data_IF_638454598665
#
_entry.id   IF_638454598665
#
_cell.length_a   1.000
_cell.length_b   1.000
_cell.length_c   1.000
_cell.angle_alpha   90.00
_cell.angle_beta   90.00
_cell.angle_gamma   90.00
#
_symmetry.space_group_name_H-M   'P 1'
#
loop_
_entity.id
_entity.type
_entity.pdbx_description
1 polymer ?
#
# COMPACT_ATOMS: atom_id res chain seq x y z
N UNK A 1 -0.16 19.42 -10.80
CA UNK A 1 -1.23 19.45 -10.39
C UNK A 1 -1.57 21.02 -10.18
N UNK A 2 -3.26 21.32 -10.14
CA UNK A 2 -3.61 22.20 -9.54
C UNK A 2 -3.96 21.88 -8.27
N UNK A 3 -4.15 22.98 -7.16
CA UNK A 3 -4.65 23.06 -5.86
C UNK A 3 -6.05 22.88 -5.81
N UNK A 4 -6.74 21.62 -5.36
CA UNK A 4 -8.02 21.22 -5.17
C UNK A 4 -8.82 22.41 -4.30
N UNK A 5 -9.57 23.48 -4.93
CA UNK A 5 -10.52 24.67 -4.01
C UNK A 5 -11.77 24.76 -4.56
N UNK A 6 -12.63 25.45 -4.47
CA UNK A 6 -13.84 25.50 -4.54
C UNK A 6 -14.30 25.98 -5.61
N UNK A 7 -13.20 26.46 -6.44
CA UNK A 7 -13.19 27.49 -8.12
C UNK A 7 -12.87 26.34 -8.85
N UNK A 8 -12.55 25.05 -8.10
CA UNK A 8 -11.94 24.11 -9.78
C UNK A 8 -13.15 23.21 -10.22
N UNK A 9 -14.03 23.62 -11.07
CA UNK A 9 -14.70 23.37 -11.77
C UNK A 9 -13.97 21.26 -12.47
N UNK A 10 -14.62 20.75 -11.95
CA UNK A 10 -14.54 18.79 -12.11
C UNK A 10 -15.63 18.43 -12.44
N UNK A 11 -15.74 17.40 -12.85
CA UNK A 11 -16.33 16.36 -13.27
C UNK A 11 -16.83 15.07 -11.92
N UNK A 12 -17.96 15.25 -11.52
CA UNK A 12 -18.60 14.49 -10.33
C UNK A 12 -19.29 13.10 -10.77
N UNK A 13 -19.58 12.24 -10.01
CA UNK A 13 -19.79 11.13 -10.00
C UNK A 13 -20.73 10.62 -8.79
N UNK A 14 -21.86 9.63 -8.77
CA UNK A 14 -22.43 9.41 -7.26
C UNK A 14 -21.29 8.24 -6.62
N UNK A 15 -21.38 8.43 -5.82
CA UNK A 15 -21.20 7.24 -4.76
C UNK A 15 -21.91 6.66 -3.65
N UNK A 16 -21.78 5.61 -3.12
CA UNK A 16 -22.47 5.47 -1.48
C UNK A 16 -21.67 5.58 -0.74
N UNK A 17 -21.92 6.37 0.19
CA UNK A 17 -21.04 6.15 1.97
C UNK A 17 -21.26 5.19 2.59
N UNK A 18 -21.09 4.23 2.74
CA UNK A 18 -21.67 3.21 3.40
C UNK A 18 -21.40 3.86 5.43
N UNK A 19 -20.46 4.85 5.78
CA UNK A 19 -20.35 5.10 6.86
C UNK A 19 -21.92 5.62 7.26
N UNK A 20 -22.56 6.57 6.63
CA UNK A 20 -23.77 7.53 6.67
C UNK A 20 -25.16 6.59 6.01
N UNK A 21 -25.06 5.96 5.48
CA UNK A 21 -25.88 5.02 4.50
C UNK A 21 -26.76 6.14 3.59
N UNK A 22 -25.89 7.15 2.77
CA UNK A 22 -26.56 7.83 2.22
C UNK A 22 -25.52 7.94 0.59
N UNK A 23 -25.98 8.87 -0.41
CA UNK A 23 -25.89 8.86 -1.47
C UNK A 23 -24.49 9.99 -1.48
N UNK A 24 -23.66 10.15 -2.26
CA UNK A 24 -23.05 11.59 -1.88
C UNK A 24 -21.64 11.39 -3.69
N UNK A 25 -21.40 12.67 -3.73
CA UNK A 25 -20.67 12.87 -4.74
C UNK A 25 -19.26 12.30 -4.62
N UNK A 26 -18.22 12.66 -5.51
CA UNK A 26 -16.34 12.44 -5.61
C UNK A 26 -16.24 12.35 -6.81
N UNK A 27 -15.33 13.53 -7.03
CA UNK A 27 -14.49 13.62 -8.35
C UNK A 27 -14.49 12.08 -9.46
N UNK A 28 -14.87 12.51 -10.56
CA UNK A 28 -14.79 11.46 -10.75
C UNK A 28 -13.13 10.67 -11.57
N UNK A 29 -12.45 12.20 -11.51
CA UNK A 29 -10.99 11.66 -11.42
C UNK A 29 -10.71 10.67 -9.91
N UNK A 30 -10.83 10.18 -8.94
CA UNK A 30 -10.93 9.37 -8.17
C UNK A 30 -11.50 8.35 -7.94
N UNK A 31 -11.93 8.27 -9.05
CA UNK A 31 -13.09 6.76 -9.44
C UNK A 31 -12.56 6.12 -10.54
N UNK A 32 -12.62 6.52 -11.48
CA UNK A 32 -12.09 5.88 -13.08
C UNK A 32 -11.19 6.14 -13.22
N UNK A 33 -10.19 5.11 -13.56
CA UNK A 33 -8.83 4.51 -14.28
C UNK A 33 -9.10 4.55 -15.99
N UNK A 34 -8.54 5.10 -16.41
CA UNK A 34 -7.42 6.14 -16.35
C UNK A 34 -8.74 7.14 -16.46
N UNK A 35 -8.66 8.38 -16.37
CA UNK A 35 -9.87 9.65 -16.28
C UNK A 35 -8.56 10.60 -17.24
N UNK A 36 -9.23 10.90 -17.94
CA UNK A 36 -8.42 11.86 -19.22
C UNK A 36 -8.88 13.14 -19.52
N UNK A 37 -10.24 13.20 -19.28
CA UNK A 37 -11.38 14.12 -20.08
C UNK A 37 -10.99 15.64 -18.89
N UNK A 38 -10.39 15.31 -17.75
CA UNK A 38 -10.22 16.16 -16.98
C UNK A 38 -9.24 17.50 -17.50
N UNK A 39 -9.78 18.41 -17.23
CA UNK A 39 -8.49 20.01 -18.10
C UNK A 39 -7.51 20.60 -16.94
N UNK A 40 -7.95 20.07 -15.35
CA UNK A 40 -7.29 20.13 -14.65
C UNK A 40 -6.92 19.62 -13.95
N UNK A 41 -6.33 18.82 -13.72
CA UNK A 41 -5.58 17.58 -13.00
C UNK A 41 -5.02 18.38 -11.42
N UNK A 42 -6.07 17.65 -10.55
CA UNK A 42 -6.05 17.93 -9.04
C UNK A 42 -5.24 16.14 -8.32
N UNK A 43 -5.41 15.54 -9.28
CA UNK A 43 -4.53 14.00 -8.49
C UNK A 43 -3.93 13.09 -10.11
N UNK A 44 -2.98 12.73 -9.52
CA UNK A 44 -2.48 11.41 -10.67
C UNK A 44 -3.35 10.05 -9.82
N UNK A 45 -3.85 9.43 -11.07
CA UNK A 45 -4.94 8.52 -10.81
C UNK A 45 -3.69 7.23 -10.02
N UNK A 46 -4.45 6.28 -9.20
CA UNK A 46 -3.90 4.98 -8.94
C UNK A 46 -5.01 4.26 -8.94
N UNK A 47 -4.67 2.83 -8.91
CA UNK A 47 -5.43 1.71 -8.40
C UNK A 47 -5.97 1.74 -7.46
N UNK A 48 -5.53 2.22 -6.60
CA UNK A 48 -5.61 1.63 -5.05
C UNK A 48 -6.93 2.13 -4.35
N UNK A 49 -7.44 0.87 -3.98
CA UNK A 49 -9.29 1.28 -3.62
C UNK A 49 -10.07 0.12 -4.74
N UNK A 50 -9.35 -0.63 -5.94
CA UNK A 50 -9.66 -0.86 -7.20
C UNK A 50 -9.72 -2.45 -6.75
N UNK A 51 -11.05 -3.21 -6.67
CA UNK A 51 -11.11 -4.55 -6.71
C UNK A 51 -11.91 -5.32 -7.14
N UNK A 52 -11.59 -6.19 -8.03
CA UNK A 52 -12.38 -7.65 -8.52
C UNK A 52 -12.73 -8.33 -7.73
N UNK A 53 -14.17 -9.10 -7.92
CA UNK A 53 -13.94 -10.33 -7.74
C UNK A 53 -15.55 -11.21 -8.21
N UNK A 54 -15.82 -12.06 -7.92
CA UNK A 54 -17.37 -12.94 -8.26
C UNK A 54 -18.09 -12.93 -6.79
N UNK A 55 -17.38 -12.19 -6.20
CA UNK A 55 -18.53 -11.51 -4.75
C UNK A 55 -18.32 -10.23 -4.93
N UNK A 56 -19.11 -9.22 -3.95
CA UNK A 56 -18.86 -8.17 -3.89
C UNK A 56 -18.70 -8.13 -2.54
N UNK A 57 -18.74 -8.65 -1.69
CA UNK A 57 -18.08 -8.58 -0.29
C UNK A 57 -16.72 -9.12 -0.07
N UNK A 58 -15.77 -9.94 -1.09
CA UNK A 58 -14.88 -9.93 -1.51
C UNK A 58 -14.33 -9.17 -2.27
N UNK A 59 -14.99 -8.30 -3.13
CA UNK A 59 -14.14 -6.76 -3.79
C UNK A 59 -14.25 -5.84 -2.50
N UNK A 60 -15.18 -5.46 -2.06
CA UNK A 60 -15.46 -4.64 -0.52
C UNK A 60 -14.16 -4.93 0.11
N UNK A 61 -13.94 -6.51 0.74
CA UNK A 61 -13.38 -6.59 2.06
C UNK A 61 -11.41 -5.88 0.96
N UNK A 62 -11.20 -6.85 -0.16
CA UNK A 62 -9.61 -6.38 -0.89
C UNK A 62 -9.61 -5.39 -1.14
N UNK A 63 -10.24 -3.96 -1.36
CA UNK A 63 -10.47 -2.86 -1.54
C UNK A 63 -10.05 -2.25 -0.39
N UNK A 64 -10.90 -2.33 0.66
CA UNK A 64 -10.00 -2.18 2.17
C UNK A 64 -8.95 -2.19 2.41
N UNK A 65 -8.73 -3.51 2.29
CA UNK A 65 -7.52 -3.96 3.33
C UNK A 65 -6.45 -3.56 2.64
N UNK A 66 -6.48 -2.93 0.81
CA UNK A 66 -5.21 -2.29 0.49
C UNK A 66 -5.55 -0.65 0.58
N UNK A 67 -6.43 0.12 0.77
CA UNK A 67 -6.27 0.93 1.59
C UNK A 67 -5.42 1.50 2.66
N UNK A 68 -5.99 0.38 3.77
CA UNK A 68 -5.20 0.14 5.25
C UNK A 68 -3.76 0.11 4.98
N UNK A 69 -3.46 -0.72 3.70
CA UNK A 69 -1.85 -1.37 3.71
C UNK A 69 -1.45 -0.24 3.19
N UNK A 70 -2.01 0.94 2.10
CA UNK A 70 -1.14 2.06 1.59
C UNK A 70 -1.54 3.27 2.59
N UNK A 71 -1.63 3.59 3.61
CA UNK A 71 -2.18 4.41 4.69
C UNK A 71 -0.83 3.86 5.76
N UNK A 72 -0.92 3.00 6.04
CA UNK A 72 0.67 2.51 6.96
C UNK A 72 1.30 2.42 6.28
N UNK A 73 1.51 1.95 4.77
CA UNK A 73 2.69 2.10 4.45
C UNK A 73 3.82 3.30 4.23
N UNK A 74 2.45 4.29 3.54
CA UNK A 74 2.94 6.11 3.65
C UNK A 74 2.98 6.40 4.72
N UNK A 75 2.51 5.90 6.01
CA UNK A 75 2.71 6.39 7.15
C UNK A 75 4.27 6.13 8.08
N UNK A 76 4.38 5.17 7.86
CA UNK A 76 6.06 4.26 8.33
C UNK A 76 6.81 4.39 7.27
N UNK A 77 7.41 5.28 5.59
CA UNK A 77 8.05 5.33 5.22
C UNK A 77 8.54 7.14 5.46
N UNK A 78 7.45 7.61 5.68
CA UNK A 78 7.60 8.66 5.95
C UNK A 78 8.07 9.50 7.17
N UNK A 79 7.68 9.10 7.85
CA UNK A 79 7.86 8.89 9.43
C UNK A 79 9.12 8.29 9.90
N UNK A 80 9.70 7.36 9.04
CA UNK A 80 11.00 6.68 9.19
C UNK A 80 10.85 5.63 10.35
N UNK A 81 9.87 4.96 10.44
CA UNK A 81 8.73 4.83 11.93
C UNK A 81 9.54 2.68 11.53
N UNK A 82 10.47 2.81 12.69
CA UNK A 82 11.02 1.71 12.37
C UNK A 82 9.97 0.36 13.70
N UNK A 83 8.94 -0.10 13.36
CA UNK A 83 7.69 -0.89 14.28
C UNK A 83 8.28 -1.73 14.74
N UNK A 84 7.33 -2.87 15.55
CA UNK A 84 8.05 -3.90 16.05
C UNK A 84 8.44 -5.06 15.15
N UNK A 85 9.78 -5.56 14.88
CA UNK A 85 10.36 -6.13 13.96
C UNK A 85 9.88 -7.96 14.54
N UNK A 86 8.93 -8.65 13.34
CA UNK A 86 8.53 -9.94 13.65
C UNK A 86 9.47 -11.14 13.73
N UNK A 87 9.48 -11.89 14.83
CA UNK A 87 10.66 -12.76 15.05
C UNK A 87 10.28 -13.87 13.74
N UNK A 88 11.64 -14.36 13.02
CA UNK A 88 11.10 -15.24 11.83
C UNK A 88 11.27 -16.80 12.76
N UNK A 89 10.62 -17.62 13.36
CA UNK A 89 10.38 -19.14 13.58
C UNK A 89 10.87 -19.95 12.40
N UNK A 90 10.53 -21.44 13.27
CA UNK A 90 10.62 -22.29 12.18
C UNK A 90 9.51 -22.30 11.24
N UNK A 91 8.43 -22.20 11.64
CA UNK A 91 7.05 -21.80 10.61
C UNK A 91 6.96 -21.16 9.91
N UNK A 92 7.45 -19.91 10.28
CA UNK A 92 7.36 -18.75 9.14
C UNK A 92 8.67 -19.02 7.87
N UNK A 93 9.74 -19.26 8.85
CA UNK A 93 10.38 -19.84 7.90
C UNK A 93 10.73 -21.18 6.77
N UNK A 94 9.62 -21.73 7.30
CA UNK A 94 9.87 -23.20 6.43
C UNK A 94 8.72 -22.53 5.41
N UNK A 95 7.79 -21.91 5.82
CA UNK A 95 6.56 -20.97 4.57
C UNK A 95 7.49 -20.53 3.48
N UNK A 96 8.56 -19.54 4.01
CA UNK A 96 9.08 -18.93 2.96
C UNK A 96 10.28 -19.91 2.32
N UNK A 97 11.10 -20.87 2.65
CA UNK A 97 11.85 -22.01 2.03
C UNK A 97 10.26 -22.69 0.94
N UNK A 98 9.43 -22.85 1.09
CA UNK A 98 8.57 -23.37 0.25
C UNK A 98 8.66 -22.36 -1.05
N UNK A 99 8.55 -20.90 -0.41
CA UNK A 99 7.83 -20.22 -1.48
C UNK A 99 9.15 -19.29 -2.50
N UNK A 100 10.39 -19.50 -1.70
CA UNK A 100 12.06 -19.00 -2.29
C UNK A 100 12.78 -20.40 -2.28
N UNK A 101 13.18 -21.12 -2.91
CA UNK A 101 14.51 -21.74 -3.11
C UNK A 101 16.04 -21.27 -2.85
N UNK A 102 16.03 -20.12 -2.85
CA UNK A 102 17.43 -19.14 -2.58
C UNK A 102 17.24 -19.04 -1.26
N UNK A 103 18.68 -18.61 -0.44
CA UNK A 103 18.48 -18.05 1.21
C UNK A 103 18.45 -16.57 0.93
N UNK A 104 17.23 -16.26 0.55
CA UNK A 104 17.15 -14.13 0.93
C UNK A 104 17.31 -14.06 2.31
N UNK A 105 17.64 -12.71 2.81
CA UNK A 105 17.54 -12.12 4.15
C UNK A 105 15.74 -11.39 4.30
N UNK A 106 15.27 -12.26 4.68
CA UNK A 106 13.94 -11.68 5.16
C UNK A 106 13.75 -10.60 6.74
N UNK A 107 13.02 -9.64 6.53
CA UNK A 107 12.60 -8.87 7.83
C UNK A 107 11.15 -8.62 7.88
N UNK A 108 10.31 -8.74 8.42
CA UNK A 108 9.47 -8.42 8.70
C UNK A 108 8.92 -7.59 9.79
N UNK A 109 7.95 -7.01 9.53
CA UNK A 109 7.41 -5.51 10.41
C UNK A 109 5.65 -5.32 10.55
N UNK A 110 5.56 -5.36 12.01
CA UNK A 110 4.31 -5.05 12.12
C UNK A 110 3.79 -3.24 12.06
N UNK A 111 3.54 -3.22 10.91
CA UNK A 111 2.90 -1.33 10.59
C UNK A 111 1.10 -1.85 11.04
N UNK A 112 0.47 -1.95 11.80
CA UNK A 112 -0.51 -2.12 12.28
C UNK A 112 -0.47 -0.66 13.46
N UNK A 113 -1.58 0.32 12.77
CA UNK A 113 -1.59 1.34 13.53
C UNK A 113 -3.29 1.14 14.08
N UNK A 114 -3.88 2.59 14.36
CA UNK A 114 -5.32 3.04 14.72
C UNK A 114 -6.29 2.73 13.95
N UNK A 115 -5.74 2.35 13.14
CA UNK A 115 -7.36 1.63 12.23
C UNK A 115 -7.40 0.04 12.85
N UNK A 116 -6.20 -0.82 13.51
CA UNK A 116 -6.53 -1.88 14.23
C UNK A 116 -6.82 -3.08 13.07
N UNK A 117 -6.47 -3.27 12.24
CA UNK A 117 -6.21 -4.25 11.06
C UNK A 117 -4.97 -4.67 10.91
N UNK A 118 -4.37 -6.15 10.97
CA UNK A 118 -3.00 -6.52 11.13
C UNK A 118 -2.32 -6.54 9.65
N UNK A 119 -1.45 -5.56 9.39
CA UNK A 119 -0.87 -5.05 9.00
C UNK A 119 0.84 -5.00 8.52
N UNK A 120 1.64 -5.78 7.81
CA UNK A 120 2.48 -6.65 7.83
C UNK A 120 3.65 -5.66 6.71
N UNK A 121 4.72 -5.10 6.96
CA UNK A 121 5.43 -5.05 5.95
C UNK A 121 6.93 -5.73 5.90
N UNK A 122 7.18 -6.37 5.05
CA UNK A 122 8.10 -7.40 4.41
C UNK A 122 8.84 -6.02 4.00
N UNK A 123 10.56 -6.73 3.97
CA UNK A 123 11.83 -6.51 3.54
C UNK A 123 12.71 -7.84 3.19
N UNK A 124 12.94 -7.96 1.84
CA UNK A 124 14.00 -8.75 1.27
C UNK A 124 15.23 -8.63 0.08
N UNK A 125 16.07 -8.48 1.15
CA UNK A 125 17.93 -8.15 0.33
C UNK A 125 17.94 -9.50 -0.11
N UNK A 126 18.43 -9.70 -1.37
CA UNK A 126 19.22 -10.99 -1.88
C UNK A 126 19.75 -10.72 -3.27
N UNK A 127 20.50 -11.64 -3.78
CA UNK A 127 20.88 -11.63 -4.69
C UNK A 127 20.23 -12.69 -6.29
N UNK A 128 20.38 -12.20 -7.18
CA UNK A 128 19.75 -13.19 -8.54
C UNK A 128 21.34 -12.65 -9.70
N UNK A 129 21.05 -12.96 -10.83
CA UNK A 129 21.84 -13.18 -12.03
C UNK A 129 21.85 -11.61 -12.73
N UNK A 130 21.00 -10.80 -11.84
CA UNK A 130 21.30 -9.48 -12.53
C UNK A 130 21.58 -8.54 -11.32
N UNK A 131 22.58 -9.12 -10.30
CA UNK A 131 22.67 -8.27 -9.28
C UNK A 131 22.04 -8.43 -8.24
N UNK A 132 22.57 -7.75 -7.39
CA UNK A 132 21.62 -7.48 -5.50
C UNK A 132 20.79 -6.75 -5.57
N UNK A 133 19.75 -7.02 -5.28
CA UNK A 133 18.28 -6.72 -5.11
C UNK A 133 18.15 -5.99 -3.48
N UNK A 134 16.79 -5.54 -3.51
CA UNK A 134 15.94 -4.98 -2.18
C UNK A 134 14.43 -5.26 -2.75
N UNK A 135 13.81 -6.11 -2.30
CA UNK A 135 12.33 -5.86 -2.60
C UNK A 135 11.38 -5.20 -1.21
N UNK A 136 10.66 -4.67 -1.48
CA UNK A 136 9.56 -4.33 -0.46
C UNK A 136 8.27 -5.23 -0.46
N UNK A 137 7.26 -5.79 0.27
CA UNK A 137 5.74 -5.58 0.41
C UNK A 137 4.81 -5.82 1.44
N UNK A 138 4.00 -5.58 1.40
CA UNK A 138 3.05 -5.35 2.35
C UNK A 138 1.73 -5.44 1.91
N UNK A 139 1.11 -6.28 3.11
CA UNK A 139 0.08 -6.50 3.00
C UNK A 139 -1.09 -6.36 4.77
N UNK A 140 -2.10 -6.19 4.46
CA UNK A 140 -3.62 -6.01 5.04
C UNK A 140 -4.68 -7.43 5.39
N UNK A 141 -4.49 -7.65 6.19
CA UNK A 141 -5.37 -9.14 6.58
C UNK A 141 -5.69 -9.59 7.87
N UNK A 142 -6.59 -9.89 7.59
CA UNK A 142 -8.15 -10.71 8.65
C UNK A 142 -6.58 -11.24 9.80
N UNK A 143 -5.59 -11.63 9.70
CA UNK A 143 -4.71 -11.89 10.42
C UNK A 143 -3.25 -11.86 10.37
N UNK A 144 -2.56 -11.73 11.25
CA UNK A 144 -0.93 -11.20 10.88
C UNK A 144 -0.47 -12.56 10.28
N UNK A 145 -1.16 -14.17 10.13
CA UNK A 145 -0.59 -15.40 9.23
C UNK A 145 -0.89 -14.98 7.82
N UNK A 146 -1.72 -14.42 7.41
CA UNK A 146 -2.40 -14.34 6.65
C UNK A 146 -1.64 -13.27 5.92
N UNK A 147 -1.98 -12.01 6.44
CA UNK A 147 -0.92 -10.53 5.77
C UNK A 147 0.79 -10.99 5.82
N UNK A 148 1.29 -12.37 6.44
CA UNK A 148 2.59 -12.68 6.20
C UNK A 148 2.94 -13.33 5.19
N UNK A 149 2.06 -14.03 5.12
CA UNK A 149 1.82 -15.40 3.86
C UNK A 149 1.74 -14.43 2.29
N UNK A 150 0.88 -13.20 2.37
CA UNK A 150 0.93 -12.25 1.23
C UNK A 150 1.68 -11.69 1.18
N UNK A 151 2.74 -11.23 2.24
CA UNK A 151 3.68 -10.41 1.80
C UNK A 151 5.00 -10.86 1.32
N UNK A 152 5.21 -12.40 1.25
CA UNK A 152 6.01 -13.32 1.07
C UNK A 152 5.88 -14.08 -0.16
N UNK A 153 4.68 -13.70 -1.04
CA UNK A 153 4.44 -14.35 -2.42
C UNK A 153 4.39 -12.88 -2.62
N UNK A 154 4.01 -11.80 -2.83
CA UNK A 154 4.47 -10.50 -3.06
C UNK A 154 5.82 -10.05 -3.66
N UNK A 155 6.82 -10.33 -2.68
CA UNK A 155 8.44 -10.65 -2.63
C UNK A 155 8.44 -11.61 -3.70
N UNK A 156 8.07 -12.40 -3.50
CA UNK A 156 8.06 -13.58 -4.75
C UNK A 156 7.83 -13.43 -6.24
N UNK A 157 6.91 -12.31 -6.48
CA UNK A 157 6.26 -11.77 -8.09
C UNK A 157 7.46 -10.68 -7.86
N UNK A 158 7.71 -9.94 -7.18
CA UNK A 158 8.50 -9.20 -7.26
C UNK A 158 10.31 -9.00 -7.77
N UNK A 159 10.84 -10.38 -7.36
CA UNK A 159 12.27 -10.85 -7.84
C UNK A 159 11.98 -10.91 -9.68
N UNK A 160 11.21 -11.89 -9.98
CA UNK A 160 10.99 -11.98 -11.79
C UNK A 160 10.39 -10.50 -12.47
N UNK A 161 9.67 -9.77 -11.90
CA UNK A 161 9.59 -8.41 -11.87
C UNK A 161 10.91 -7.28 -12.38
N UNK A 162 11.43 -7.42 -11.30
CA UNK A 162 13.04 -6.89 -11.51
C UNK A 162 13.76 -7.23 -12.76
N UNK A 163 13.86 -8.45 -13.08
CA UNK A 163 14.33 -9.13 -14.53
C UNK A 163 13.61 -8.80 -15.29
N UNK A 164 12.37 -8.72 -15.32
CA UNK A 164 11.39 -7.86 -17.10
C UNK A 164 12.05 -6.26 -16.81
N UNK A 165 11.92 -5.44 -16.08
CA UNK A 165 11.93 -3.97 -16.03
C UNK A 165 13.63 -3.89 -16.09
N UNK A 166 14.43 -4.39 -15.71
CA UNK A 166 15.88 -3.86 -15.76
C UNK A 166 16.31 -4.20 -17.23
N UNK A 167 15.48 -4.93 -18.08
CA UNK A 167 15.52 -5.42 -19.24
C UNK A 167 14.55 -4.71 -19.70
N UNK A 168 13.36 -3.95 -19.88
CA UNK A 168 12.85 -2.85 -20.42
C UNK A 168 13.35 -1.39 -20.14
N UNK A 169 14.04 -1.03 -19.25
CA UNK A 169 14.77 -0.13 -19.04
C UNK A 169 15.92 -0.22 -18.71
N UNK A 170 16.90 -0.84 -19.60
CA UNK A 170 18.33 -1.56 -19.61
C UNK A 170 18.81 0.35 -19.37
N UNK A 171 18.77 1.02 -20.35
CA UNK A 171 19.62 2.30 -20.52
C UNK A 171 18.96 3.77 -19.28
N UNK A 172 18.35 2.89 -18.55
CA UNK A 172 17.65 4.23 -17.68
C UNK A 172 18.91 3.96 -16.80
N UNK A 173 19.10 5.94 -16.22
CA UNK A 173 19.88 5.49 -14.85
C UNK A 173 19.20 6.47 -14.15
N UNK A 174 18.60 6.34 -12.84
CA UNK A 174 17.98 7.22 -11.55
C UNK A 174 19.08 8.47 -11.61
N UNK A 175 18.32 9.21 -12.12
CA UNK A 175 18.88 10.93 -11.64
C UNK A 175 19.03 11.13 -9.98
N UNK A 176 19.96 12.03 -9.65
CA UNK A 176 20.24 12.74 -8.33
C UNK A 176 18.90 13.27 -8.09
N UNK A 177 18.52 14.29 -8.95
CA UNK A 177 17.27 14.75 -9.06
C UNK A 177 16.22 13.60 -8.74
N UNK A 178 15.72 13.46 -7.92
CA UNK A 178 14.13 12.50 -7.38
C UNK A 178 12.88 12.95 -8.21
N UNK A 179 12.88 13.95 -8.67
CA UNK A 179 11.90 14.56 -8.97
C UNK A 179 11.11 14.03 -10.51
N UNK A 180 12.46 13.49 -11.07
CA UNK A 180 12.83 12.73 -12.44
C UNK A 180 12.06 11.32 -12.12
N UNK A 181 11.28 11.06 -10.75
CA UNK A 181 10.79 9.35 -10.57
C UNK A 181 9.31 9.63 -10.54
N UNK A 182 9.12 9.28 -11.85
CA UNK A 182 7.82 9.55 -12.41
C UNK A 182 6.46 8.38 -12.06
N UNK A 183 6.94 7.26 -11.94
CA UNK A 183 6.02 6.39 -11.91
C UNK A 183 6.47 5.07 -11.15
N UNK A 184 5.70 4.24 -11.18
CA UNK A 184 5.88 3.13 -9.76
C UNK A 184 6.81 2.06 -10.50
N UNK A 185 6.66 1.94 -11.54
CA UNK A 185 7.78 1.52 -12.76
C UNK A 185 9.30 2.10 -12.49
N UNK A 186 9.01 2.74 -12.17
CA UNK A 186 10.86 3.37 -12.01
C UNK A 186 11.04 3.62 -10.61
N UNK A 187 10.09 3.35 -9.46
CA UNK A 187 10.70 3.04 -8.12
C UNK A 187 10.62 1.69 -7.57
N UNK A 188 9.99 0.93 -8.22
CA UNK A 188 10.51 -0.84 -8.35
C UNK A 188 12.18 -1.17 -8.36
N UNK A 189 12.35 -0.64 -9.12
CA UNK A 189 13.63 -1.23 -9.96
C UNK A 189 15.13 0.38 -9.63
N UNK A 190 14.41 1.25 -8.36
CA UNK A 190 15.72 2.78 -8.21
C UNK A 190 16.36 1.61 -7.89
N UNK A 191 16.07 1.60 -6.51
CA UNK A 191 17.18 0.89 -5.17
C UNK A 191 18.06 -0.55 -5.70
N UNK A 192 17.55 -0.98 -7.03
CA UNK A 192 18.38 -1.90 -7.65
C UNK A 192 19.57 -0.91 -8.54
N UNK A 193 19.42 0.21 -9.20
CA UNK A 193 19.76 1.17 -9.93
C UNK A 193 20.82 1.99 -9.40
N UNK A 194 20.32 2.25 -7.80
CA UNK A 194 21.19 2.75 -6.79
C UNK A 194 21.60 2.59 -5.72
N UNK A 195 22.48 1.45 -5.44
CA UNK A 195 22.80 0.52 -4.41
C UNK A 195 23.69 1.15 -3.59
N UNK A 196 24.03 2.52 -3.44
CA UNK A 196 24.51 3.62 -2.98
C UNK A 196 23.46 4.66 -1.86
N UNK A 197 22.36 4.09 -2.24
CA UNK A 197 21.09 5.12 -1.62
C UNK A 197 20.34 3.78 -0.77
N UNK A 198 20.90 2.49 -0.72
CA UNK A 198 20.30 1.49 -0.22
C UNK A 198 20.23 1.46 1.32
N UNK A 199 21.28 2.42 2.44
CA UNK A 199 21.42 2.70 3.52
C UNK A 199 20.44 3.27 4.13
N UNK A 200 19.54 3.58 3.19
CA UNK A 200 17.71 4.70 4.14
C UNK A 200 17.06 3.12 4.60
N UNK A 201 17.69 2.35 4.24
CA UNK A 201 17.11 1.18 4.77
C UNK A 201 17.26 0.05 6.03
N UNK A 202 18.28 0.89 6.37
CA UNK A 202 19.44 0.28 7.29
C UNK A 202 18.80 -0.16 8.85
N UNK A 203 17.91 1.26 9.32
CA UNK A 203 17.21 1.31 10.35
C UNK A 203 16.24 -0.07 10.35
N UNK A 204 15.40 -0.21 9.64
CA UNK A 204 14.95 -1.24 9.93
C UNK A 204 15.30 -2.74 9.70
N UNK A 205 16.48 -2.96 8.40
CA UNK A 205 17.27 -3.87 8.50
C UNK A 205 18.19 -4.72 9.54
N UNK A 206 18.79 -3.90 10.70
CA UNK A 206 19.52 -3.41 11.49
C UNK A 206 18.68 -3.87 12.76
N UNK A 207 17.25 -3.54 12.88
CA UNK A 207 16.53 -3.57 14.31
C UNK A 207 15.95 -5.21 14.38
N UNK A 208 16.26 -5.02 15.73
CA UNK A 208 16.13 -6.00 16.54
C UNK A 208 14.58 -6.77 17.11
N UNK A 209 14.42 -8.22 15.96
CA UNK A 209 13.02 -8.47 16.10
C UNK A 209 12.76 -8.95 17.96
N UNK A 210 11.40 -8.80 18.09
CA UNK A 210 10.62 -8.29 19.25
C UNK A 210 9.24 -8.82 19.35
N UNK A 211 8.79 -8.83 18.02
CA UNK A 211 7.40 -9.54 18.24
C UNK A 211 7.32 -10.88 17.60
N UNK A 212 6.62 -11.81 18.69
CA UNK A 212 6.21 -13.27 18.15
C UNK A 212 4.66 -13.20 17.49
N UNK A 213 4.64 -14.04 16.24
CA UNK A 213 3.46 -14.34 16.01
C UNK A 213 3.52 -15.19 15.70
N UNK A 214 1.59 -15.77 16.11
CA UNK A 214 1.18 -17.29 16.03
C UNK A 214 0.88 -17.77 14.77
N UNK A 215 2.18 -18.43 13.76
CA UNK A 215 1.27 -18.59 12.51
C UNK A 215 1.01 -20.10 12.62
N UNK A 216 0.60 -20.51 13.56
CA UNK A 216 0.13 -22.00 13.24
C UNK A 216 -1.75 -21.41 13.54
N UNK A 217 -2.04 -20.80 14.52
CA UNK A 217 -3.50 -20.14 14.59
C UNK A 217 -4.12 -19.92 12.98
N UNK A 218 -4.98 -20.61 13.09
CA UNK A 218 -5.97 -20.08 11.97
C UNK A 218 -6.97 -19.30 12.55
N UNK A 219 -7.35 -17.89 12.27
CA UNK A 219 -8.40 -17.46 12.66
C UNK A 219 -8.94 -17.01 11.59
N UNK A 220 -9.91 -18.10 11.22
CA UNK A 220 -10.59 -18.32 10.09
C UNK A 220 -12.07 -16.86 10.49
N UNK A 221 -11.84 -15.55 10.00
CA UNK A 221 -13.42 -14.95 10.32
C UNK A 221 -14.20 -14.86 8.62
N UNK A 222 -15.27 -14.56 9.08
CA UNK A 222 -16.18 -14.41 7.68
C UNK A 222 -15.56 -13.04 7.59
N UNK A 223 -16.06 -13.14 6.14
CA UNK A 223 -15.74 -11.86 5.46
C UNK A 223 -16.49 -10.83 5.80
N UNK A 224 -17.76 -10.89 5.47
CA UNK A 224 -18.75 -10.13 6.52
C UNK A 224 -18.24 -9.37 7.96
N UNK A 225 -17.60 -10.32 8.83
CA UNK A 225 -17.66 -9.63 10.01
C UNK A 225 -16.40 -8.43 10.14
N UNK A 226 -15.58 -8.96 9.04
CA UNK A 226 -13.68 -8.15 8.63
C UNK A 226 -14.40 -7.03 7.96
N UNK A 227 -15.38 -6.91 7.05
CA UNK A 227 -15.90 -5.73 6.78
C UNK A 227 -16.68 -5.05 7.70
N UNK A 228 -17.58 -5.57 8.66
CA UNK A 228 -17.87 -4.69 9.80
C UNK A 228 -17.24 -4.22 10.74
N UNK A 229 -15.84 -5.20 11.08
CA UNK A 229 -14.76 -4.67 11.83
C UNK A 229 -13.76 -3.40 11.56
N UNK A 230 -13.70 -3.67 10.15
CA UNK A 230 -13.34 -2.61 9.37
C UNK A 230 -14.08 -0.66 9.43
N UNK A 231 -15.33 -1.04 8.88
CA UNK A 231 -16.72 -0.06 9.11
C UNK A 231 -16.72 0.74 10.71
N UNK A 232 -16.58 -0.70 11.66
CA UNK A 232 -16.39 0.00 12.66
C UNK A 232 -15.32 0.83 13.11
N UNK A 233 -14.69 0.65 13.06
CA UNK A 233 -13.33 0.70 13.23
C UNK A 233 -13.05 2.71 12.92
N UNK A 234 -13.09 2.44 10.87
CA UNK A 234 -13.48 3.75 10.31
C UNK A 234 -14.56 4.69 10.88
N UNK A 235 -15.98 4.25 10.93
CA UNK A 235 -16.87 4.92 11.65
C UNK A 235 -16.86 5.55 12.64
N UNK A 236 -15.68 5.31 13.84
CA UNK A 236 -15.66 5.39 15.32
C UNK A 236 -14.52 6.47 14.88
N UNK A 237 -14.15 7.09 14.03
CA UNK A 237 -12.90 7.87 13.26
C UNK A 237 -14.07 8.99 12.87
N UNK A 238 -14.76 8.52 12.68
CA UNK A 238 -16.00 9.41 11.41
C UNK A 238 -15.29 9.36 9.74
N UNK A 239 -14.54 8.44 9.73
CA UNK A 239 -14.04 8.48 8.34
C UNK A 239 -15.56 7.85 7.62
N UNK A 240 -15.41 8.37 6.19
CA UNK A 240 -16.25 8.46 4.98
C UNK A 240 -15.57 6.82 3.84
N UNK A 241 -16.33 5.86 4.23
CA UNK A 241 -16.17 4.70 2.74
C UNK A 241 -17.00 4.84 2.03
N UNK A 242 -16.28 5.75 0.63
CA UNK A 242 -17.31 5.53 -0.98
C UNK A 242 -16.89 4.48 -1.34
N UNK A 243 -18.27 3.90 -1.57
CA UNK A 243 -18.05 3.05 -2.92
C UNK A 243 -18.57 3.10 -4.36
N UNK A 244 -18.28 2.83 -5.32
CA UNK A 244 -18.71 2.93 -6.79
C UNK A 244 -18.97 1.43 -6.83
N UNK A 245 -20.03 0.96 -7.68
CA UNK A 245 -19.86 0.13 -8.53
C UNK A 245 -19.40 0.35 -9.72
N UNK A 246 -18.30 0.25 -10.44
CA UNK A 246 -17.83 0.17 -11.83
C UNK A 246 -17.76 -1.09 -12.59
N UNK A 247 -18.57 -1.62 -12.28
CA UNK A 247 -18.92 -3.05 -13.05
C UNK A 247 -19.50 -2.90 -14.08
N UNK A 248 -18.71 -3.28 -15.36
CA UNK A 248 -19.09 -3.13 -16.85
C UNK A 248 -20.11 -4.17 -17.65
N UNK A 249 -20.80 -3.81 -18.18
CA UNK A 249 -21.91 -5.30 -18.86
C UNK A 249 -21.06 -6.42 -19.06
N UNK A 250 -19.87 -6.49 -19.36
CA UNK A 250 -19.52 -7.91 -20.14
C UNK A 250 -19.07 -8.15 -18.93
N UNK A 251 -18.26 -7.94 -17.95
CA UNK A 251 -17.63 -8.37 -16.14
C UNK A 251 -18.98 -8.79 -15.83
N UNK A 252 -20.08 -8.02 -15.86
CA UNK A 252 -20.90 -8.71 -15.07
C UNK A 252 -22.00 -9.81 -15.97
N UNK A 253 -21.79 -10.12 -16.90
CA UNK A 253 -22.09 -11.29 -17.84
C UNK A 253 -20.79 -12.01 -17.47
N UNK A 254 -19.85 -12.21 -17.05
CA UNK A 254 -19.13 -13.50 -16.41
C UNK A 254 -19.14 -13.71 -15.01
N UNK A 255 -19.93 -12.93 -13.88
CA UNK A 255 -20.43 -12.86 -12.66
C UNK A 255 -19.33 -12.02 -11.89
N UNK A 256 -18.72 -10.87 -12.44
CA UNK A 256 -17.72 -9.94 -11.72
C UNK A 256 -18.31 -8.79 -11.17
N UNK A 257 -17.78 -8.37 -9.81
CA UNK A 257 -17.91 -7.28 -9.62
C UNK A 257 -16.86 -6.90 -9.31
N UNK A 258 -16.55 -5.09 -9.89
CA UNK A 258 -15.68 -4.08 -9.76
C UNK A 258 -16.06 -3.01 -9.01
N UNK A 259 -15.07 -2.90 -8.11
CA UNK A 259 -15.57 -1.73 -7.17
C UNK A 259 -14.72 -0.96 -7.16
N UNK A 260 -14.68 0.08 -6.88
CA UNK A 260 -13.94 1.63 -6.19
C UNK A 260 -14.68 2.31 -5.36
N UNK A 261 -13.24 2.03 -4.34
CA UNK A 261 -13.49 2.18 -2.50
C UNK A 261 -12.61 3.25 -2.60
N UNK A 262 -13.37 4.22 -1.96
CA UNK A 262 -12.10 5.49 -1.32
C UNK A 262 -12.57 6.06 -0.04
N UNK A 263 -11.57 6.26 0.62
CA UNK A 263 -11.75 6.57 1.80
C UNK A 263 -10.79 8.10 2.12
N UNK A 264 -11.45 8.81 1.95
CA UNK A 264 -10.67 10.51 1.61
C UNK A 264 -9.97 10.56 3.00
N UNK A 265 -9.86 10.26 4.16
CA UNK A 265 -9.11 10.61 5.41
C UNK A 265 -7.65 9.73 5.51
N UNK A 266 -7.43 8.26 5.00
CA UNK A 266 -6.87 7.60 4.31
C UNK A 266 -5.38 8.38 3.12
N UNK A 267 -3.95 8.48 3.76
CA UNK A 267 -3.59 8.75 2.88
C UNK A 267 -2.91 7.95 1.39
N UNK A 268 -3.02 8.74 0.38
CA UNK A 268 -2.78 7.45 -0.54
C UNK A 268 -1.13 7.02 -1.05
N UNK A 269 -0.86 6.48 -1.70
CA UNK A 269 0.73 6.49 -2.08
C UNK A 269 0.60 6.62 -3.29
N UNK A 270 1.57 7.79 -4.20
CA UNK A 270 1.61 8.76 -5.18
C UNK A 270 2.99 7.48 -6.28
N UNK A 271 3.07 7.38 -7.59
CA UNK A 271 3.57 6.45 -7.67
C UNK A 271 4.75 7.33 -8.31
N UNK A 272 4.65 8.97 -8.40
CA UNK A 272 5.65 9.77 -8.66
C UNK A 272 5.94 10.54 -7.75
N UNK A 273 7.36 10.44 -7.50
CA UNK A 273 8.11 11.17 -6.48
C UNK A 273 7.60 12.56 -6.13
N UNK A 274 7.45 13.35 -7.25
CA UNK A 274 7.44 15.26 -6.94
C UNK A 274 5.70 15.33 -6.64
N UNK A 275 5.08 13.75 -6.51
CA UNK A 275 3.29 14.26 -6.11
C UNK A 275 2.73 13.14 -5.01
N UNK A 276 3.98 13.09 -4.00
CA UNK A 276 3.42 12.24 -3.24
C UNK A 276 2.64 13.26 -2.11
N UNK A 277 1.27 13.20 -1.58
CA UNK A 277 0.24 13.51 -0.91
C UNK A 277 1.29 13.57 0.73
N UNK A 278 1.80 14.56 0.45
CA UNK A 278 2.43 14.67 2.47
C UNK A 278 1.46 15.28 3.33
N UNK A 279 0.39 15.94 2.74
CA UNK A 279 -0.48 17.36 3.25
C UNK A 279 -1.37 16.28 4.36
N UNK A 280 -1.66 15.10 4.33
CA UNK A 280 -2.75 14.07 5.14
C UNK A 280 -2.33 14.48 6.43
N UNK A 281 -3.49 14.63 7.35
CA UNK A 281 -3.20 14.74 8.66
C UNK A 281 -3.06 13.67 9.56
N UNK A 282 -3.52 12.16 9.30
CA UNK A 282 -3.09 11.02 9.34
C UNK A 282 -1.52 11.07 9.79
N UNK A 283 -0.89 11.40 8.62
CA UNK A 283 0.91 11.31 8.46
C UNK A 283 1.49 12.04 9.64
N UNK A 284 0.81 12.88 10.38
CA UNK A 284 1.19 13.39 11.40
C UNK A 284 0.49 13.15 12.95
N UNK A 285 -0.62 12.90 12.53
CA UNK A 285 -1.57 12.50 14.06
C UNK A 285 -1.42 10.86 14.41
N UNK A 286 -1.28 9.84 13.78
CA UNK A 286 -1.11 8.48 13.77
C UNK A 286 0.46 8.63 14.23
N UNK A 287 1.29 8.93 14.40
CA UNK A 287 2.50 8.64 14.86
C UNK A 287 2.40 8.13 16.08
N UNK A 288 2.05 10.11 16.46
CA UNK A 288 1.86 10.36 18.18
C UNK A 288 1.17 9.10 19.00
N UNK A 289 -0.04 9.26 18.13
CA UNK A 289 -1.39 8.80 18.73
C UNK A 289 -0.83 6.30 19.27
N UNK A 290 0.06 6.40 18.37
CA UNK A 290 1.07 5.00 18.11
C UNK A 290 2.15 5.35 19.15
N UNK A 291 2.44 6.12 19.89
CA UNK A 291 3.60 6.20 20.72
C UNK A 291 4.84 6.72 20.13
N UNK A 292 4.33 6.93 18.63
CA UNK A 292 5.87 6.82 17.85
C UNK A 292 6.37 8.66 17.92
N UNK A 293 7.67 8.85 17.57
CA UNK A 293 8.20 10.72 16.98
C UNK A 293 7.44 10.69 15.95
N UNK A 294 6.66 11.89 15.63
CA UNK A 294 6.13 12.07 14.56
C UNK A 294 6.88 13.37 14.48
N UNK A 295 7.20 13.15 12.68
CA UNK A 295 8.51 14.37 12.46
C UNK A 295 7.60 15.44 12.13
N UNK A 296 7.83 16.74 11.66
CA UNK A 296 7.26 17.69 10.98
C UNK A 296 7.37 17.40 9.45
N UNK A 297 6.58 18.10 8.34
CA UNK A 297 6.84 17.82 6.79
C UNK A 297 8.33 18.10 6.55
N UNK A 298 9.15 19.07 7.25
CA UNK A 298 10.40 19.18 6.46
C UNK A 298 11.43 18.00 6.91
N UNK A 299 11.26 17.76 7.69
CA UNK A 299 11.91 16.46 8.80
C UNK A 299 11.72 15.15 8.10
N UNK A 300 10.89 14.57 7.01
CA UNK A 300 9.83 13.40 6.60
C UNK A 300 11.05 13.04 5.59
N UNK A 301 10.89 11.69 5.75
CA UNK A 301 11.81 10.87 4.98
C UNK A 301 11.79 11.35 3.09
N UNK A 302 12.49 11.78 2.75
CA UNK A 302 12.99 12.88 1.53
C UNK A 302 13.19 11.76 0.13
N UNK A 303 13.49 10.45 0.49
CA UNK A 303 13.81 9.18 -0.40
C UNK A 303 13.30 8.68 -0.80
N UNK A 304 12.94 8.00 -2.30
CA UNK A 304 11.79 7.86 -2.86
C UNK A 304 11.56 6.14 -1.72
N UNK A 305 10.20 6.01 -1.88
CA UNK A 305 9.28 5.02 -1.19
C UNK A 305 10.20 3.22 -2.19
N UNK A 306 10.08 2.61 -2.18
CA UNK A 306 10.93 1.00 -2.56
C UNK A 306 9.57 0.36 -3.26
N UNK A 307 8.30 0.69 -3.30
CA UNK A 307 7.40 0.17 -3.59
C UNK A 307 7.24 0.35 -4.98
N UNK A 308 6.73 -0.89 -5.63
CA UNK A 308 6.48 -1.08 -7.30
C UNK A 308 4.77 -0.64 -8.00
#
# INVERSE_FOLDING_TARGET
MFPFDEKIELYWDTCYDLTYGKETYCPSAFIYLPWTIEDKWILSGTSTGLAAHTNFNKALLTALYELIERDAFVITWHQKIVSPKIIIDKSIQSFINQVFPSNYEFHFFDITYDIKVPTVMGLCFGEAEYGKFVAIGTATRDSYKEALKKVILEISQSVPYFRYMLGKRKSWVPDNDFNQLLSFEDHSIFYLKRPDLQGVLDEWRNAKASMKIDFQLDDIKNTKDCIYDIIGQLKNKNYNILVKDITTPDANQVGYYCLRVIIPQLLQMGGAFPFYFLGGKRLYEVPSLMGYKSNSFDSLNKYPHPFP
#
